data_IF_242446882677
#
_entry.id   IF_242446882677
#
_cell.length_a   1.000
_cell.length_b   1.000
_cell.length_c   1.000
_cell.angle_alpha   90.00
_cell.angle_beta   90.00
_cell.angle_gamma   90.00
#
_symmetry.space_group_name_H-M   'P 1'
#
loop_
_entity.id
_entity.type
_entity.pdbx_description
1 polymer ?
#
# COMPACT_ATOMS: atom_id res chain seq x y z
N UNK A 1 3.27 -33.95 13.16
CA UNK A 1 2.66 -32.89 12.32
C UNK A 1 3.16 -32.73 11.52
N UNK A 2 2.60 -32.86 9.86
CA UNK A 2 3.45 -32.92 8.74
C UNK A 2 3.69 -31.10 8.27
N UNK A 3 4.76 -31.02 7.92
CA UNK A 3 4.87 -29.80 7.91
C UNK A 3 4.23 -29.20 6.56
N UNK A 4 3.55 -28.44 5.82
CA UNK A 4 3.12 -27.89 4.60
C UNK A 4 4.61 -27.31 4.00
N UNK A 5 5.16 -27.42 3.09
CA UNK A 5 6.56 -26.86 2.48
C UNK A 5 5.32 -25.67 1.54
N UNK A 6 6.04 -24.22 1.89
CA UNK A 6 5.25 -23.18 0.80
C UNK A 6 6.39 -23.34 0.02
N UNK A 7 6.11 -23.65 -1.69
CA UNK A 7 6.71 -23.24 -2.49
C UNK A 7 6.78 -22.05 -3.22
N UNK A 8 7.48 -21.24 -3.81
CA UNK A 8 7.28 -20.20 -4.19
C UNK A 8 7.38 -20.49 -6.11
N UNK A 9 7.40 -19.48 -6.69
CA UNK A 9 6.24 -18.62 -6.62
C UNK A 9 4.63 -19.36 -5.95
N UNK A 10 3.91 -18.62 -4.71
CA UNK A 10 3.27 -19.01 -4.08
C UNK A 10 1.63 -18.61 -4.81
N UNK A 11 2.12 -17.12 -5.99
CA UNK A 11 1.36 -16.76 -7.04
C UNK A 11 1.99 -16.53 -7.96
N UNK A 12 1.24 -17.65 -9.05
CA UNK A 12 2.23 -17.55 -10.33
C UNK A 12 1.91 -16.64 -11.50
N UNK A 13 2.97 -15.93 -12.64
CA UNK A 13 2.36 -14.96 -13.38
C UNK A 13 2.30 -13.83 -12.73
N UNK A 14 1.81 -12.57 -13.36
CA UNK A 14 2.06 -11.31 -12.91
C UNK A 14 0.83 -10.81 -11.48
N UNK A 15 1.75 -10.40 -10.42
CA UNK A 15 1.48 -10.54 -8.97
C UNK A 15 2.30 -9.30 -8.94
N UNK A 16 2.56 -7.93 -8.60
CA UNK A 16 3.33 -7.38 -8.52
C UNK A 16 2.73 -6.45 -6.94
N UNK A 17 3.80 -5.91 -6.14
CA UNK A 17 3.52 -5.02 -4.88
C UNK A 17 2.54 -5.83 -4.02
N UNK A 18 2.74 -6.82 -3.49
CA UNK A 18 2.08 -8.11 -2.81
C UNK A 18 1.39 -6.97 -1.43
N UNK A 19 0.42 -7.26 -0.95
CA UNK A 19 -0.19 -6.55 0.40
C UNK A 19 -0.77 -7.45 0.99
N UNK A 20 0.20 -8.02 2.15
CA UNK A 20 -0.62 -9.28 3.14
C UNK A 20 -1.62 -8.73 4.21
N UNK A 21 -2.70 -9.40 4.43
CA UNK A 21 -3.51 -9.15 5.37
C UNK A 21 -4.10 -10.61 5.99
N UNK A 22 -3.73 -10.67 7.21
CA UNK A 22 -4.69 -11.64 7.63
C UNK A 22 -5.88 -11.37 8.88
N UNK A 23 -6.95 -12.01 8.69
CA UNK A 23 -8.42 -11.87 9.23
C UNK A 23 -8.99 -13.34 9.65
N UNK A 24 -8.52 -13.56 11.22
CA UNK A 24 -8.45 -15.29 11.68
C UNK A 24 -8.03 -16.16 11.04
N UNK A 25 -8.86 -16.90 10.62
CA UNK A 25 -7.49 -17.85 9.70
C UNK A 25 -7.58 -17.81 8.27
N UNK A 26 -8.27 -16.74 8.15
CA UNK A 26 -8.04 -16.50 6.71
C UNK A 26 -6.95 -15.14 6.07
N UNK A 27 -6.11 -15.29 5.17
CA UNK A 27 -5.01 -14.97 4.34
C UNK A 27 -5.24 -14.17 3.08
N UNK A 28 -5.28 -12.88 3.33
CA UNK A 28 -5.46 -11.99 1.70
C UNK A 28 -4.38 -11.05 1.39
N UNK A 29 -3.93 -11.45 -0.36
CA UNK A 29 -2.74 -10.70 -0.75
C UNK A 29 -3.81 -9.84 -1.94
N UNK A 30 -3.67 -8.48 -1.72
CA UNK A 30 -3.88 -7.81 -2.70
C UNK A 30 -2.89 -7.43 -3.53
N UNK A 31 -2.31 -7.51 -4.59
CA UNK A 31 -1.69 -7.18 -5.66
C UNK A 31 -2.06 -5.52 -6.96
N UNK A 32 -0.88 -5.16 -7.36
CA UNK A 32 -1.16 -4.20 -8.64
C UNK A 32 -1.67 -4.58 -9.30
N UNK A 33 -2.43 -3.53 -10.34
CA UNK A 33 -2.69 -4.28 -11.58
C UNK A 33 -3.11 -2.93 -12.70
N UNK A 34 -2.07 -2.33 -12.46
CA UNK A 34 -1.52 -1.08 -13.58
C UNK A 34 -3.11 -0.67 -14.21
N UNK A 35 -2.47 -0.70 -15.77
CA UNK A 35 -3.43 -0.35 -16.19
C UNK A 35 -4.64 -1.42 -16.45
N UNK A 36 -4.98 -2.75 -16.38
CA UNK A 36 -5.73 -3.93 -15.87
C UNK A 36 -6.70 -3.63 -15.13
N UNK A 37 -8.51 -2.98 -15.71
CA UNK A 37 -9.50 -2.83 -15.69
C UNK A 37 -10.27 -4.69 -14.80
N UNK A 38 -10.70 -5.06 -14.14
CA UNK A 38 -11.01 -3.96 -12.90
C UNK A 38 -9.82 -4.16 -12.02
N UNK A 39 -9.34 -2.73 -10.80
CA UNK A 39 -8.26 -2.62 -10.00
C UNK A 39 -8.37 -3.11 -9.28
N UNK A 40 -7.06 -3.53 -8.81
CA UNK A 40 -6.70 -4.31 -7.75
C UNK A 40 -7.28 -5.93 -7.56
N UNK A 41 -6.12 -6.57 -7.75
CA UNK A 41 -6.45 -8.08 -7.26
C UNK A 41 -6.48 -8.65 -5.67
N UNK A 42 -7.25 -9.30 -5.31
CA UNK A 42 -7.04 -9.92 -3.59
C UNK A 42 -7.23 -11.03 -4.16
N UNK A 43 -5.82 -12.06 -3.83
CA UNK A 43 -6.25 -13.58 -3.43
C UNK A 43 -6.67 -13.82 -1.74
N UNK A 44 -6.91 -15.28 -1.96
CA UNK A 44 -6.92 -15.70 -0.53
C UNK A 44 -6.69 -17.13 -0.44
N UNK A 45 -6.23 -17.40 0.79
CA UNK A 45 -5.72 -18.89 1.24
C UNK A 45 -6.20 -18.63 2.96
N UNK A 46 -6.30 -19.97 3.16
CA UNK A 46 -6.37 -20.59 4.52
C UNK A 46 -4.96 -21.34 5.29
N UNK A 47 -4.23 -21.73 4.95
CA UNK A 47 -3.07 -22.59 4.41
C UNK A 47 -1.68 -21.83 3.83
N UNK A 48 -1.54 -20.42 3.21
CA UNK A 48 -0.60 -19.85 2.29
C UNK A 48 -0.18 -20.98 0.99
N UNK A 49 -0.34 -21.60 0.95
CA UNK A 49 -0.28 -22.80 0.12
C UNK A 49 -0.91 -22.66 -1.66
N UNK A 50 -2.85 -23.17 -1.04
CA UNK A 50 -3.37 -22.80 -1.88
C UNK A 50 -3.99 -21.35 -1.88
N UNK A 51 -3.49 -20.82 -2.66
CA UNK A 51 -4.82 -19.43 -3.14
C UNK A 51 -5.55 -19.41 -4.30
N UNK A 52 -6.24 -18.93 -3.99
CA UNK A 52 -7.61 -18.34 -4.89
C UNK A 52 -8.02 -17.10 -5.80
N UNK A 53 -8.68 -16.11 -6.27
CA UNK A 53 -8.75 -14.98 -6.43
C UNK A 53 -10.30 -14.58 -5.60
N UNK A 54 -10.17 -14.03 -4.77
CA UNK A 54 -11.27 -13.49 -4.18
C UNK A 54 -12.01 -12.45 -4.33
N UNK A 55 -11.70 -11.44 -5.08
CA UNK A 55 -12.08 -10.32 -5.47
C UNK A 55 -11.35 -9.22 -6.64
N UNK A 56 -12.07 -8.03 -7.51
CA UNK A 56 -11.58 -6.73 -7.45
C UNK A 56 -12.61 -6.01 -7.28
N UNK A 57 -11.92 -5.11 -6.60
CA UNK A 57 -12.81 -4.59 -5.15
C UNK A 57 -13.32 -2.90 -6.39
N UNK A 58 -12.25 -2.26 -6.94
CA UNK A 58 -12.33 -1.73 -8.03
C UNK A 58 -13.24 -1.29 -9.30
N UNK A 59 -13.96 -2.10 -9.39
CA UNK A 59 -15.14 -2.02 -10.17
C UNK A 59 -15.87 -0.97 -11.04
N UNK A 60 -16.03 0.07 -10.17
CA UNK A 60 -16.82 1.24 -10.82
C UNK A 60 -16.14 2.11 -11.18
N UNK A 61 -16.88 2.97 -12.39
CA UNK A 61 -16.08 4.12 -12.82
C UNK A 61 -15.54 5.34 -11.85
N UNK A 62 -16.99 5.31 -10.79
CA UNK A 62 -16.36 5.94 -9.85
C UNK A 62 -15.62 5.89 -8.72
N UNK A 63 -14.57 4.77 -8.56
CA UNK A 63 -13.47 4.01 -7.60
C UNK A 63 -12.61 4.02 -8.65
N UNK A 64 -12.19 3.99 -9.65
CA UNK A 64 -11.19 3.58 -10.85
C UNK A 64 -11.79 4.25 -12.01
N UNK A 65 -11.53 5.35 -12.64
CA UNK A 65 -11.45 5.42 -14.11
C UNK A 65 -9.93 5.65 -15.03
N UNK A 66 -9.46 4.93 -15.61
CA UNK A 66 -8.51 4.64 -16.21
C UNK A 66 -8.55 4.82 -17.41
N UNK A 67 -9.87 5.70 -18.41
CA UNK A 67 -9.44 6.07 -19.58
C UNK A 67 -8.94 7.40 -19.59
N UNK A 68 -7.87 6.90 -21.24
CA UNK A 68 -6.60 7.76 -21.04
C UNK A 68 -5.76 7.67 -20.72
N UNK A 69 -5.54 7.07 -19.20
CA UNK A 69 -4.52 6.55 -18.60
C UNK A 69 -3.25 5.79 -19.72
N UNK A 70 -1.89 6.01 -19.75
CA UNK A 70 -0.89 6.19 -20.51
C UNK A 70 -0.54 3.87 -19.67
N UNK A 71 0.15 3.57 -20.33
CA UNK A 71 0.72 2.51 -20.09
C UNK A 71 1.82 2.28 -18.88
N UNK A 72 1.39 1.08 -18.67
CA UNK A 72 1.51 0.66 -16.89
C UNK A 72 1.31 2.30 -16.02
N UNK A 73 0.16 2.70 -16.29
CA UNK A 73 -0.21 4.03 -15.03
C UNK A 73 -1.61 2.77 -14.78
N UNK A 74 -2.74 3.95 -14.09
CA UNK A 74 -3.69 3.13 -13.30
C UNK A 74 -2.95 2.76 -11.56
N UNK A 75 -3.41 1.38 -11.08
CA UNK A 75 -3.43 1.14 -10.04
C UNK A 75 -1.62 0.50 -9.78
N UNK A 76 -1.20 1.49 -9.02
CA UNK A 76 0.14 0.77 -8.16
C UNK A 76 0.19 0.46 -6.57
N UNK A 77 0.91 -0.29 -6.34
CA UNK A 77 1.27 -0.53 -5.00
C UNK A 77 -0.31 -0.35 -4.07
N UNK A 78 -1.12 -1.18 -3.97
CA UNK A 78 -2.74 -0.99 -2.74
C UNK A 78 -1.80 -1.80 -1.42
N UNK A 79 -2.52 -1.39 -0.69
CA UNK A 79 -2.02 -1.98 0.67
C UNK A 79 -3.76 -2.49 1.76
N UNK A 80 -4.12 -3.42 1.83
CA UNK A 80 -4.94 -4.21 2.33
C UNK A 80 -4.67 -4.70 3.79
N UNK A 81 -5.49 -3.96 4.34
CA UNK A 81 -5.40 -4.22 6.32
C UNK A 81 -7.02 -4.16 6.71
N UNK A 82 -6.98 -5.03 7.52
CA UNK A 82 -8.78 -5.08 8.40
C UNK A 82 -8.43 -4.51 9.75
N UNK A 83 -9.34 -3.72 10.13
CA UNK A 83 -9.74 -3.02 11.39
C UNK A 83 -11.03 -2.98 11.71
N UNK A 84 -11.23 -2.98 12.88
CA UNK A 84 -12.86 -2.32 13.47
C UNK A 84 -14.04 -3.21 12.68
N UNK A 85 -14.00 -4.50 11.96
CA UNK A 85 -14.52 -5.24 11.54
C UNK A 85 -14.78 -4.73 10.44
N UNK A 86 -14.41 -4.08 9.28
CA UNK A 86 -13.49 -3.66 7.77
C UNK A 86 -12.83 -4.19 7.16
N UNK A 87 -12.56 -3.84 6.41
CA UNK A 87 -11.77 -4.30 5.60
C UNK A 87 -11.17 -2.69 4.69
N UNK A 88 -10.12 -2.26 4.82
CA UNK A 88 -9.33 -0.75 4.43
C UNK A 88 -8.20 -1.31 3.46
N UNK A 89 -8.92 -0.88 1.91
CA UNK A 89 -8.17 -0.49 1.00
C UNK A 89 -7.82 0.35 0.12
N UNK A 90 -6.43 0.79 0.70
CA UNK A 90 -5.93 1.51 0.04
C UNK A 90 -4.95 1.64 -1.29
N UNK A 91 -4.73 2.30 -2.37
CA UNK A 91 -4.36 2.83 -3.46
C UNK A 91 -3.95 4.08 -3.93
N UNK A 92 -2.97 3.87 -4.52
CA UNK A 92 -2.78 4.95 -5.80
C UNK A 92 -3.23 4.61 -6.87
N UNK A 93 -3.65 5.60 -7.66
CA UNK A 93 -4.27 5.92 -9.33
C UNK A 93 -3.64 7.04 -9.32
N UNK A 94 -2.88 6.16 -10.60
CA UNK A 94 -1.07 7.30 -11.49
C UNK A 94 -2.04 7.96 -12.76
N UNK A 95 -1.96 8.87 -12.93
CA UNK A 95 -2.53 9.37 -14.12
C UNK A 95 -1.32 9.45 -15.52
N UNK A 96 0.05 10.28 -14.54
CA UNK A 96 1.09 10.27 -15.12
C UNK A 96 2.32 9.40 -14.41
N UNK A 97 3.25 9.02 -15.26
CA UNK A 97 4.24 8.46 -14.87
C UNK A 97 5.69 8.87 -15.32
N UNK A 98 5.69 9.24 -16.56
CA UNK A 98 6.83 9.93 -17.12
C UNK A 98 6.89 10.88 -16.76
N UNK A 99 8.68 11.41 -16.95
CA UNK A 99 8.92 12.62 -17.12
C UNK A 99 9.43 13.38 -15.37
N UNK A 100 9.40 14.24 -14.59
CA UNK A 100 10.06 14.29 -13.72
C UNK A 100 8.83 14.82 -12.32
N UNK A 101 7.65 14.82 -12.98
CA UNK A 101 6.36 15.19 -12.53
C UNK A 101 5.68 13.98 -12.21
N UNK A 102 5.05 13.50 -11.29
CA UNK A 102 4.43 11.75 -11.72
C UNK A 102 2.82 12.45 -11.15
N UNK A 103 1.89 12.30 -12.02
CA UNK A 103 0.32 12.59 -11.36
C UNK A 103 -0.17 11.48 -10.91
N UNK A 104 -0.29 11.24 -9.79
CA UNK A 104 -0.33 10.15 -8.12
C UNK A 104 -1.33 10.75 -7.45
N UNK A 105 -2.64 9.52 -7.52
CA UNK A 105 -3.84 10.24 -6.38
C UNK A 105 -3.59 8.76 -5.00
N UNK A 106 -3.49 8.95 -3.98
CA UNK A 106 -3.89 8.29 -2.86
C UNK A 106 -5.23 8.40 -2.57
N UNK A 107 -6.06 7.04 -2.45
CA UNK A 107 -7.52 7.03 -2.36
C UNK A 107 -8.10 5.42 -1.38
N UNK A 108 -8.65 5.51 -0.76
CA UNK A 108 -9.25 4.62 0.20
C UNK A 108 -10.61 4.26 -0.47
N UNK A 109 -10.99 2.83 -0.15
CA UNK A 109 -12.09 2.31 -0.02
C UNK A 109 -12.73 1.21 0.90
N UNK A 110 -13.22 1.32 1.44
CA UNK A 110 -13.55 0.15 3.17
C UNK A 110 -14.83 -0.74 2.52
N UNK A 111 -14.73 -1.57 2.86
CA UNK A 111 -15.85 -2.98 2.68
C UNK A 111 -16.07 -4.31 4.13
N UNK A 112 -17.18 -4.04 4.41
CA UNK A 112 -17.31 -5.35 5.80
C UNK A 112 -16.80 -6.78 5.31
N UNK A 113 -16.66 -7.01 4.33
CA UNK A 113 -16.71 -8.53 3.80
C UNK A 113 -15.24 -8.04 2.37
N UNK A 114 -14.81 -9.35 2.08
CA UNK A 114 -13.76 -9.24 1.12
C UNK A 114 -14.03 -9.18 -0.54
N UNK A 115 -15.37 -9.50 -1.19
CA UNK A 115 -16.66 -9.41 -1.80
C UNK A 115 -17.01 -7.79 -2.10
N UNK A 116 -17.33 -7.51 -1.12
CA UNK A 116 -17.70 -5.90 -1.12
C UNK A 116 -19.07 -6.23 -0.42
N UNK A 117 -20.07 -4.93 -0.92
CA UNK A 117 -19.51 -4.06 -1.39
C UNK A 117 -18.50 -2.86 -1.51
N UNK A 118 -17.67 -2.66 -1.62
CA UNK A 118 -16.79 -1.49 -1.27
C UNK A 118 -17.27 -0.35 -1.63
N UNK A 119 -17.26 0.65 -0.76
CA UNK A 119 -17.30 1.82 -0.90
C UNK A 119 -16.99 3.02 -2.01
N UNK A 120 -17.49 4.22 -2.03
CA UNK A 120 -16.87 4.76 -2.86
C UNK A 120 -15.52 5.37 -2.10
N UNK A 121 -14.69 6.06 -3.27
CA UNK A 121 -13.61 6.29 -2.83
C UNK A 121 -13.22 7.44 -1.85
N UNK A 122 -11.86 7.73 -1.16
CA UNK A 122 -11.90 9.01 0.00
C UNK A 122 -10.69 9.22 -0.88
N UNK A 123 -10.56 10.58 -1.29
CA UNK A 123 -9.67 10.90 -1.93
C UNK A 123 -8.34 11.28 -0.54
N UNK A 124 -6.91 11.46 -0.08
CA UNK A 124 -6.26 11.22 0.21
C UNK A 124 -5.42 12.47 0.24
N UNK A 125 -4.47 11.93 -0.72
CA UNK A 125 -3.36 13.12 -0.75
C UNK A 125 -2.68 12.78 -2.40
N UNK A 126 -1.88 13.91 -3.02
CA UNK A 126 -1.27 13.47 -4.13
C UNK A 126 0.35 13.64 -4.00
N UNK A 127 0.96 13.42 -2.77
CA UNK A 127 2.05 13.90 -2.16
C UNK A 127 2.87 12.85 -2.96
N UNK A 128 2.63 11.43 -3.26
CA UNK A 128 3.34 10.58 -4.00
C UNK A 128 2.56 9.39 -4.05
N UNK A 129 2.91 7.86 -3.99
CA UNK A 129 2.13 6.87 -4.20
C UNK A 129 3.04 5.78 -3.26
N UNK A 130 2.39 5.06 -3.36
CA UNK A 130 2.46 3.76 -2.06
C UNK A 130 1.95 3.99 -0.98
N UNK A 131 0.77 4.07 -0.80
CA UNK A 131 0.40 4.49 0.22
C UNK A 131 -0.26 3.30 1.49
N UNK A 132 -0.27 3.31 2.19
CA UNK A 132 -0.40 2.54 3.15
C UNK A 132 -1.22 2.72 4.38
N UNK A 133 -2.11 2.07 4.75
CA UNK A 133 -2.64 2.22 6.77
C UNK A 133 -2.15 1.34 7.43
N UNK A 134 -2.09 2.02 8.65
CA UNK A 134 -1.67 1.45 9.55
C UNK A 134 -2.63 1.88 10.98
N UNK A 135 -3.22 0.84 11.57
CA UNK A 135 -4.36 0.90 12.47
C UNK A 135 -3.25 0.50 13.94
N UNK A 136 -2.88 1.66 14.86
CA UNK A 136 -2.97 1.42 15.90
C UNK A 136 -3.38 1.20 16.66
N UNK A 137 -3.05 0.67 18.23
CA UNK A 137 -3.59 0.13 19.32
C UNK A 137 -4.16 1.28 20.32
N UNK A 138 -4.05 2.39 20.20
CA UNK A 138 -4.96 3.11 20.43
C UNK A 138 -5.91 3.99 20.08
N UNK A 139 -6.65 2.91 18.93
CA UNK A 139 -7.75 3.58 17.96
C UNK A 139 -7.28 4.78 16.76
N UNK A 140 -6.68 4.70 16.95
CA UNK A 140 -5.73 6.07 15.71
C UNK A 140 -5.58 5.21 14.48
N UNK A 141 -5.54 5.95 13.13
CA UNK A 141 -5.20 5.33 12.22
C UNK A 141 -4.46 6.20 11.27
N UNK A 142 -2.64 5.50 10.87
CA UNK A 142 -1.97 6.51 10.62
C UNK A 142 -1.84 6.10 8.28
N UNK A 143 -2.04 7.10 7.60
CA UNK A 143 -1.69 7.39 6.36
C UNK A 143 0.48 7.05 6.58
N UNK A 144 0.54 6.67 5.28
CA UNK A 144 2.20 6.41 5.34
C UNK A 144 2.52 5.91 3.82
N UNK A 145 2.70 7.22 3.11
CA UNK A 145 3.44 6.91 1.59
C UNK A 145 4.68 7.54 1.50
N UNK A 146 5.34 7.25 0.10
CA UNK A 146 6.46 8.05 0.02
C UNK A 146 6.34 9.37 -0.95
N UNK A 147 6.82 10.45 -0.43
CA UNK A 147 6.97 11.71 -1.58
C UNK A 147 7.75 11.61 -2.61
N UNK A 148 7.12 11.72 -3.67
CA UNK A 148 7.72 12.45 -4.95
C UNK A 148 8.31 13.47 -5.17
N UNK A 149 9.09 14.14 -4.91
CA UNK A 149 9.50 15.73 -5.27
C UNK A 149 10.35 15.83 -6.55
N UNK A 150 9.13 16.16 -7.52
CA UNK A 150 9.75 16.70 -8.73
C UNK A 150 10.31 17.30 -8.88
N UNK A 151 10.98 18.19 -7.95
CA UNK A 151 12.31 19.50 -7.82
C UNK A 151 13.73 18.75 -7.59
N UNK A 152 13.49 17.55 -6.89
CA UNK A 152 14.26 16.82 -6.34
C UNK A 152 15.51 16.84 -6.86
N UNK A 153 16.90 16.58 -6.73
CA UNK A 153 17.90 16.40 -7.54
C UNK A 153 19.06 15.75 -6.58
N UNK A 154 19.90 14.64 -6.62
CA UNK A 154 19.57 13.77 -7.67
C UNK A 154 18.93 13.16 -8.10
N UNK A 155 18.07 12.88 -6.51
CA UNK A 155 16.82 11.82 -6.39
C UNK A 155 15.62 12.36 -6.50
N UNK A 156 14.47 11.92 -6.81
CA UNK A 156 13.09 12.45 -6.72
C UNK A 156 12.65 12.24 -5.04
N UNK A 157 13.01 10.85 -4.74
CA UNK A 157 12.67 10.15 -3.62
C UNK A 157 12.87 11.40 -2.58
N UNK A 158 11.58 11.80 -1.86
CA UNK A 158 11.66 13.05 -0.58
C UNK A 158 11.82 12.44 0.78
N UNK A 159 11.08 11.05 0.87
CA UNK A 159 11.18 10.66 2.49
C UNK A 159 9.55 9.63 2.13
N UNK A 160 9.88 8.71 3.34
CA UNK A 160 8.67 8.74 3.77
C UNK A 160 7.36 9.81 4.65
N UNK A 161 6.53 10.09 4.33
CA UNK A 161 5.56 10.52 5.34
C UNK A 161 4.73 9.49 5.95
N UNK A 162 4.49 10.74 6.89
CA UNK A 162 3.46 9.72 8.47
C UNK A 162 2.24 10.81 8.21
N UNK A 163 1.02 10.44 8.43
CA UNK A 163 -0.28 11.67 8.54
C UNK A 163 -1.16 10.51 9.60
N UNK A 164 -2.43 11.32 10.07
CA UNK A 164 -3.06 11.05 11.04
C UNK A 164 -4.14 10.49 9.84
N UNK A 165 -5.56 9.74 9.64
CA UNK A 165 -6.36 9.53 9.12
C UNK A 165 -7.25 9.62 10.29
N UNK A 166 -8.27 10.68 9.51
CA UNK A 166 -9.53 10.59 11.12
C UNK A 166 -10.85 10.05 10.23
N UNK A 167 -11.12 8.57 10.44
CA UNK A 167 -12.15 7.84 10.04
C UNK A 167 -13.62 8.12 9.92
N UNK A 168 -13.78 9.34 11.40
CA UNK A 168 -14.85 10.15 11.34
C UNK A 168 -15.43 11.02 10.13
N UNK A 169 -14.40 11.83 9.69
CA UNK A 169 -14.23 12.64 9.47
C UNK A 169 -13.76 12.49 7.47
N UNK A 170 -13.46 10.90 7.24
CA UNK A 170 -12.96 10.70 6.28
C UNK A 170 -12.27 11.37 5.48
N UNK A 171 -10.69 12.16 6.14
CA UNK A 171 -9.92 12.47 5.84
C UNK A 171 -8.88 12.87 6.29
N UNK A 172 -7.58 13.26 5.84
CA UNK A 172 -5.92 13.23 6.72
C UNK A 172 -6.03 14.47 7.32
N UNK A 173 -5.78 14.43 8.86
CA UNK A 173 -5.72 15.32 9.60
C UNK A 173 -4.01 15.64 10.55
N UNK A 174 -3.67 16.52 11.06
CA UNK A 174 -2.73 16.62 12.15
C UNK A 174 -1.31 17.03 10.78
N UNK A 175 -0.39 17.13 11.22
CA UNK A 175 0.88 17.16 10.84
C UNK A 175 1.40 16.18 9.92
N UNK A 176 2.07 16.68 9.07
CA UNK A 176 2.66 15.47 7.91
C UNK A 176 4.07 15.68 9.08
N UNK A 177 4.63 13.81 8.79
CA UNK A 177 6.02 14.09 9.54
C UNK A 177 6.50 13.52 8.24
N UNK A 178 8.08 13.62 7.87
CA UNK A 178 8.57 13.10 6.90
C UNK A 178 9.16 11.89 8.24
N UNK A 179 9.29 10.74 8.10
CA UNK A 179 9.86 9.57 9.29
C UNK A 179 10.77 8.85 9.11
N UNK A 180 11.09 8.57 7.28
CA UNK A 180 12.44 8.10 6.90
C UNK A 180 12.79 9.14 5.79
N UNK A 181 14.23 9.46 5.51
CA UNK A 181 14.41 9.64 4.27
C UNK A 181 15.59 8.78 3.21
N UNK A 182 15.26 7.46 3.42
CA UNK A 182 15.81 6.50 2.47
C UNK A 182 17.72 5.92 3.68
N UNK A 183 17.68 5.23 2.99
CA UNK A 183 18.95 4.68 2.97
C UNK A 183 20.01 4.98 1.97
N UNK A 184 21.33 4.37 2.12
CA UNK A 184 22.37 4.27 1.20
C UNK A 184 21.92 3.58 -0.28
N UNK A 185 20.78 2.93 -0.11
CA UNK A 185 20.16 1.99 -1.08
C UNK A 185 19.67 2.46 -2.17
N UNK A 186 18.82 3.58 -1.43
CA UNK A 186 18.26 4.63 -2.88
C UNK A 186 16.93 4.35 -3.04
N UNK A 187 16.08 4.95 -3.67
CA UNK A 187 14.42 4.74 -4.06
C UNK A 187 14.08 3.89 -3.00
N UNK A 188 13.15 4.75 -2.04
CA UNK A 188 12.99 3.96 -1.30
C UNK A 188 11.38 4.42 -1.41
N UNK A 189 10.67 2.87 -1.54
CA UNK A 189 9.39 2.72 -1.53
C UNK A 189 8.44 1.74 -1.20
N UNK A 190 7.28 1.44 -0.72
CA UNK A 190 5.98 0.70 -0.51
C UNK A 190 6.23 0.60 0.57
N UNK A 191 6.16 1.95 1.90
CA UNK A 191 6.01 1.80 3.00
C UNK A 191 5.10 1.08 4.10
N UNK A 192 5.55 0.01 4.46
CA UNK A 192 4.50 -0.24 5.91
C UNK A 192 4.68 -0.13 7.30
N UNK A 193 3.87 0.16 7.83
CA UNK A 193 4.22 0.25 9.13
C UNK A 193 3.69 -1.45 9.77
N UNK A 194 4.01 -1.92 11.05
CA UNK A 194 3.97 -2.94 12.01
C UNK A 194 4.10 -2.54 13.14
N UNK A 195 3.52 -3.03 14.33
CA UNK A 195 3.77 -2.93 15.64
C UNK A 195 3.64 -4.33 16.18
N UNK A 196 5.09 -4.91 16.89
CA UNK A 196 5.59 -5.77 18.00
C UNK A 196 6.52 -5.26 18.97
N UNK A 197 5.37 -6.33 20.47
CA UNK A 197 6.63 -5.76 21.40
C UNK A 197 6.90 -4.32 22.03
N UNK A 198 6.00 -3.36 21.57
CA UNK A 198 6.42 -2.11 21.81
C UNK A 198 6.80 -1.25 20.74
N UNK A 199 7.55 -1.85 19.59
CA UNK A 199 8.30 -1.51 18.92
C UNK A 199 6.94 -0.73 17.77
N UNK A 200 7.69 -0.34 16.78
CA UNK A 200 7.24 0.21 15.40
C UNK A 200 8.07 -0.01 14.49
N UNK A 201 7.95 -1.12 13.53
CA UNK A 201 8.98 -1.87 12.35
C UNK A 201 8.08 -0.65 10.86
N UNK A 202 9.07 -0.26 10.28
CA UNK A 202 8.85 0.43 9.27
C UNK A 202 9.31 -0.29 7.94
N UNK A 203 8.90 -0.78 7.38
CA UNK A 203 9.50 -2.01 5.96
C UNK A 203 8.78 -1.35 4.65
N UNK A 204 9.99 -1.13 3.90
CA UNK A 204 10.08 -0.47 2.88
C UNK A 204 11.02 -1.63 1.72
N UNK A 205 10.63 -1.42 0.02
CA UNK A 205 11.49 -1.58 -0.62
C UNK A 205 12.23 -0.67 -1.00
N UNK A 206 13.52 -1.11 -1.56
CA UNK A 206 14.63 -0.17 -2.41
C UNK A 206 15.36 -0.77 -3.11
N UNK A 207 15.98 0.24 -3.72
CA UNK A 207 16.93 -0.14 -4.54
C UNK A 207 16.15 0.07 -6.36
N UNK A 208 15.24 0.44 -6.50
CA UNK A 208 13.88 0.54 -7.44
C UNK A 208 13.38 -1.32 -7.94
N UNK A 209 13.24 -0.91 -9.06
CA UNK A 209 12.70 -2.59 -9.69
C UNK A 209 13.46 -2.93 -10.43
N UNK A 210 14.85 -3.11 -10.01
CA UNK A 210 15.74 -3.56 -10.54
C UNK A 210 16.28 -4.72 -9.71
N UNK A 211 17.73 -5.53 -10.44
CA UNK A 211 18.29 -6.32 -9.91
C UNK A 211 19.12 -5.78 -8.29
N UNK A 212 18.93 -4.24 -8.08
CA UNK A 212 19.08 -4.01 -6.58
C UNK A 212 18.37 -3.91 -5.90
N UNK A 213 16.98 -4.66 -6.36
CA UNK A 213 15.96 -4.61 -5.47
C UNK A 213 15.85 -5.40 -4.04
N UNK A 214 15.90 -4.67 -2.90
CA UNK A 214 16.05 -5.34 -1.50
C UNK A 214 14.43 -4.67 -0.77
N UNK A 215 14.50 -5.46 0.38
CA UNK A 215 13.61 -5.00 1.55
C UNK A 215 14.74 -4.79 2.55
N UNK A 216 13.90 -3.70 3.14
CA UNK A 216 15.13 -2.70 4.23
C UNK A 216 13.65 -2.64 5.79
N UNK A 217 14.08 -2.58 6.79
CA UNK A 217 13.42 -2.86 7.86
C UNK A 217 14.30 -1.69 9.08
N UNK A 218 13.23 -0.76 9.56
CA UNK A 218 13.97 0.21 10.63
C UNK A 218 13.02 0.16 11.97
N UNK A 219 13.15 0.23 12.42
CA UNK A 219 12.58 -0.01 13.90
C UNK A 219 12.69 1.99 14.89
N UNK A 220 11.38 1.95 15.24
CA UNK A 220 11.55 3.05 16.31
C UNK A 220 10.61 2.67 17.75
N UNK A 221 10.91 3.17 18.61
CA UNK A 221 9.94 3.59 20.08
C UNK A 221 8.90 3.90 19.68
N UNK A 222 8.79 4.96 18.95
CA UNK A 222 8.17 6.24 18.25
C UNK A 222 7.34 5.97 16.81
N UNK A 223 5.83 5.98 16.71
CA UNK A 223 5.56 6.08 15.24
C UNK A 223 5.93 7.02 14.56
N UNK A 224 6.14 8.28 15.11
CA UNK A 224 6.99 9.27 13.90
C UNK A 224 8.32 9.17 13.98
N UNK A 225 9.09 8.48 14.61
CA UNK A 225 10.15 7.96 14.77
C UNK A 225 10.97 8.40 15.49
N UNK A 226 12.60 8.58 15.50
CA UNK A 226 13.04 7.75 14.54
C UNK A 226 13.27 7.11 13.86
N UNK A 227 13.25 6.66 12.63
CA UNK A 227 13.86 5.11 12.01
C UNK A 227 14.71 5.28 11.82
#
# INVERSE_FOLDING_TARGET
MNSVMIQNPILPGFNPDPSICRVGEDYYVAVSTFEWYPGVQIHHSRDLVNWRLAGRPLNRASQLDMRGDPDSCGIWAPCLTYADGLFWLIYTDVKRKSGAFKDCHNYLVTSPTIEGPWSDPVYLNSSGFDPSLFHDDDGRKWHVNLVWDHRGRPSRFGGILLQEYDAAEKKLVGPITNIFRGSPLGLSEGPHLYKRNGWYYLVVAEGGTGYSHAVTMARSRHIAGPY
#
